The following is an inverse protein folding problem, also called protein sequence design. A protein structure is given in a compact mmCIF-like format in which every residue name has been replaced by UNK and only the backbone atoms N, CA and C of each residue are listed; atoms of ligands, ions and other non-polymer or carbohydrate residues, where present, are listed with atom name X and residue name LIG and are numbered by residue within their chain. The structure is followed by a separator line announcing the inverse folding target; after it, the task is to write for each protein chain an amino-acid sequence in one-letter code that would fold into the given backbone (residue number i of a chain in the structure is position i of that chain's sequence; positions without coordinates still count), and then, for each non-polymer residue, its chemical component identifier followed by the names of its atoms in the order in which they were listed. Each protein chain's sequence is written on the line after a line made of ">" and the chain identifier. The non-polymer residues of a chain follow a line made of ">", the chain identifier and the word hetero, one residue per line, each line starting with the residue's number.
data_IF_317362217972
#
_entry.id   IF_317362217972
#
_cell.length_a   1.000
_cell.length_b   1.000
_cell.length_c   1.000
_cell.angle_alpha   90.00
_cell.angle_beta   90.00
_cell.angle_gamma   90.00
#
_symmetry.space_group_name_H-M   'P 1'
#
loop_
_entity.id
_entity.type
_entity.pdbx_description
1 polymer ?
#
# COMPACT_ATOMS: atom_id res chain seq x y z
N UNK A 1 1.37 0.98 26.72
CA UNK A 1 2.03 -0.17 25.73
C UNK A 1 1.20 -0.99 24.34
N UNK A 2 0.29 -1.30 24.48
CA UNK A 2 -1.12 -2.19 23.64
C UNK A 2 -0.89 -1.56 22.35
N UNK A 3 -1.05 -0.44 22.52
CA UNK A 3 -1.33 0.44 21.10
C UNK A 3 -0.18 1.21 19.85
N UNK A 4 1.22 0.47 20.87
CA UNK A 4 2.45 1.06 20.22
C UNK A 4 2.72 -0.17 19.19
N UNK A 5 2.89 -1.43 20.00
CA UNK A 5 2.86 -2.41 19.46
C UNK A 5 1.95 -3.08 18.04
N UNK A 6 0.37 -2.83 18.79
CA UNK A 6 -0.40 -2.82 17.73
C UNK A 6 -0.43 -2.05 16.33
N UNK A 7 0.37 -0.66 15.99
CA UNK A 7 0.32 0.14 15.05
C UNK A 7 1.80 -0.32 14.79
N UNK A 8 2.59 -0.86 15.05
CA UNK A 8 3.73 -1.19 14.41
C UNK A 8 3.86 -2.81 13.84
N UNK A 9 2.44 -3.38 14.62
CA UNK A 9 2.26 -4.69 13.46
C UNK A 9 1.79 -4.08 12.17
N UNK A 10 0.66 -3.51 12.24
CA UNK A 10 -0.15 -2.55 11.11
C UNK A 10 0.44 -2.21 10.22
N UNK A 11 1.63 -1.59 10.49
CA UNK A 11 2.96 -0.73 9.45
C UNK A 11 3.55 -2.15 8.68
N UNK A 12 4.01 -2.99 9.45
CA UNK A 12 4.28 -4.26 8.58
C UNK A 12 3.90 -4.98 7.80
N UNK A 13 2.33 -5.16 8.63
CA UNK A 13 1.57 -5.48 7.58
C UNK A 13 1.27 -5.14 6.21
N UNK A 14 0.77 -3.27 6.19
CA UNK A 14 0.85 -2.34 5.50
C UNK A 14 2.01 -2.40 4.29
N UNK A 15 3.05 -2.48 5.11
CA UNK A 15 4.45 -2.65 4.10
C UNK A 15 4.10 -3.91 2.88
N UNK A 16 4.51 -4.93 3.77
CA UNK A 16 3.64 -6.28 2.81
C UNK A 16 3.13 -6.22 2.10
N UNK A 17 1.57 -5.78 2.09
CA UNK A 17 0.64 -5.38 0.96
C UNK A 17 0.96 -4.59 0.30
N UNK A 18 1.40 -3.54 0.02
CA UNK A 18 2.13 -2.39 -0.77
C UNK A 18 2.94 -2.74 -1.51
N UNK A 19 4.32 -3.95 -1.03
CA UNK A 19 4.84 -4.74 -1.91
C UNK A 19 4.15 -5.77 -2.84
N UNK A 20 3.53 -6.49 -2.35
CA UNK A 20 2.67 -7.50 -3.32
C UNK A 20 1.52 -6.56 -4.48
N UNK A 21 1.35 -5.54 -3.87
CA UNK A 21 0.17 -5.04 -5.12
C UNK A 21 1.15 -3.71 -5.93
N UNK A 22 2.23 -3.58 -5.62
CA UNK A 22 3.40 -2.35 -6.64
C UNK A 22 3.54 -4.00 -7.59
N UNK A 23 3.83 -5.05 -7.47
CA UNK A 23 4.31 -5.99 -7.68
C UNK A 23 3.09 -6.75 -8.86
N UNK A 24 2.13 -6.39 -8.39
CA UNK A 24 0.91 -7.17 -8.70
C UNK A 24 0.97 -6.09 -10.10
N UNK A 25 0.39 -4.41 -9.92
CA UNK A 25 0.24 -3.86 -10.68
C UNK A 25 1.73 -3.68 -11.71
N UNK A 26 2.74 -4.05 -11.33
CA UNK A 26 3.80 -3.54 -12.58
C UNK A 26 3.64 -4.70 -13.40
N UNK A 27 3.44 -6.25 -13.07
CA UNK A 27 2.95 -7.58 -13.82
C UNK A 27 1.56 -7.40 -14.83
N UNK A 28 0.72 -6.60 -14.31
CA UNK A 28 -0.53 -6.34 -15.09
C UNK A 28 -0.03 -4.93 -15.89
N UNK A 29 0.75 -3.71 -15.73
CA UNK A 29 1.44 -3.25 -16.81
C UNK A 29 2.20 -3.45 -17.70
N UNK A 30 2.89 -4.53 -17.40
CA UNK A 30 3.94 -5.21 -18.31
C UNK A 30 3.09 -6.39 -19.28
N UNK A 31 2.02 -6.45 -19.03
CA UNK A 31 0.90 -7.71 -19.53
C UNK A 31 -0.25 -7.04 -20.50
N UNK A 32 -0.72 -6.31 -19.86
CA UNK A 32 -1.39 -4.74 -20.77
C UNK A 32 -1.06 -4.10 -21.27
N UNK A 33 -1.91 -3.77 -23.07
CA UNK A 33 -1.25 -2.82 -23.59
C UNK A 33 -1.66 -1.19 -23.71
N UNK A 34 -3.23 -1.86 -22.25
CA UNK A 34 -3.63 -0.36 -22.31
C UNK A 34 -3.59 0.09 -20.93
N UNK A 35 -2.91 0.88 -20.20
CA UNK A 35 -2.24 1.18 -19.41
C UNK A 35 -3.66 2.47 -18.33
N UNK A 36 -4.50 2.77 -19.16
CA UNK A 36 -5.90 3.10 -18.32
C UNK A 36 -7.01 2.12 -18.33
N UNK A 37 -6.14 0.76 -18.65
CA UNK A 37 -7.29 -0.37 -18.35
C UNK A 37 -8.49 0.04 -16.49
N UNK A 38 -9.33 0.12 -16.43
CA UNK A 38 -10.07 -0.20 -15.67
C UNK A 38 -9.28 -0.60 -14.76
N UNK A 39 -9.10 -2.02 -14.42
CA UNK A 39 -8.76 -3.09 -13.30
C UNK A 39 -7.32 -2.41 -12.89
N UNK A 40 -6.39 -2.06 -13.67
CA UNK A 40 -4.92 -1.13 -13.82
C UNK A 40 -5.57 0.10 -12.86
N UNK A 41 -6.26 0.94 -13.18
CA UNK A 41 -6.87 2.22 -12.27
C UNK A 41 -7.20 1.59 -11.20
N UNK A 42 -7.85 0.74 -11.19
CA UNK A 42 -8.70 0.32 -9.72
C UNK A 42 -7.56 0.38 -8.29
N UNK A 43 -6.81 -1.14 -9.38
CA UNK A 43 -5.46 -1.33 -8.42
C UNK A 43 -4.57 -0.59 -8.35
N UNK A 44 -4.46 0.89 -9.03
CA UNK A 44 -3.51 1.62 -8.25
C UNK A 44 -3.97 2.81 -7.68
N UNK A 45 -5.23 3.04 -7.61
CA UNK A 45 -6.18 3.71 -6.69
C UNK A 45 -6.18 2.69 -5.50
N UNK A 46 -6.30 1.44 -5.33
CA UNK A 46 -6.18 1.01 -4.18
C UNK A 46 -4.40 1.19 -3.57
N UNK A 47 -3.46 0.73 -4.13
CA UNK A 47 -1.97 1.11 -3.90
C UNK A 47 -2.08 2.64 -2.99
N UNK A 48 -2.86 3.31 -3.76
CA UNK A 48 -2.48 4.81 -3.48
C UNK A 48 -3.24 5.27 -1.89
N UNK A 49 -4.76 4.22 -1.43
CA UNK A 49 -4.72 4.60 -0.62
C UNK A 49 -3.97 3.82 0.66
N UNK A 50 -3.27 2.46 0.38
CA UNK A 50 -2.64 1.41 1.39
C UNK A 50 -1.77 2.70 1.54
N UNK A 51 -0.58 3.16 0.75
CA UNK A 51 0.55 4.02 1.19
C UNK A 51 0.19 5.44 2.13
N UNK A 52 -0.88 5.56 1.14
CA UNK A 52 -1.87 6.80 2.18
C UNK A 52 -1.88 6.74 3.60
N UNK A 53 -1.98 5.46 4.07
CA UNK A 53 -2.65 5.10 5.38
C UNK A 53 -1.23 4.60 6.09
N UNK A 54 -0.04 4.01 5.29
CA UNK A 54 1.31 3.70 6.37
C UNK A 54 1.70 4.41 6.12
N UNK A 55 2.10 5.92 5.38
CA UNK A 55 2.11 7.04 5.90
C UNK A 55 1.94 8.20 6.50
N UNK A 56 0.60 8.16 6.98
CA UNK A 56 -0.49 8.60 8.00
C UNK A 56 0.36 7.78 9.71
N UNK A 57 0.16 6.42 9.76
CA UNK A 57 0.69 5.74 10.73
C UNK A 57 1.75 6.15 10.98
N UNK A 58 3.04 6.16 9.63
CA UNK A 58 4.43 5.79 10.15
C UNK A 58 4.83 7.47 10.94
N UNK A 59 4.20 8.41 10.37
CA UNK A 59 4.01 10.07 10.88
C UNK A 59 3.53 9.65 12.50
N UNK A 60 2.58 9.18 12.67
CA UNK A 60 1.85 9.11 13.70
C UNK A 60 2.74 8.30 14.98
N UNK A 61 3.90 7.34 14.66
CA UNK A 61 4.76 6.73 15.55
C UNK A 61 6.20 7.37 15.52
N UNK A 62 6.15 8.48 14.73
CA UNK A 62 7.47 9.52 14.98
C UNK A 62 7.40 10.18 16.02
N UNK A 63 5.84 10.98 15.98
CA UNK A 63 5.43 11.92 17.16
C UNK A 63 5.04 11.58 18.01
N UNK A 64 5.21 9.86 18.56
CA UNK A 64 4.71 9.23 20.00
C UNK A 64 6.37 9.26 20.48
#
# INVERSE_FOLDING_TARGET
>A
MKNFNDNHNELTVLEAKINLMRDKLHNMLLNNFDPLNDEILAFSKELDELISRYTTLKEKLKDD
#
